data_IF_413817931991
#
_entry.id   IF_413817931991
#
_cell.length_a   1.000
_cell.length_b   1.000
_cell.length_c   1.000
_cell.angle_alpha   90.00
_cell.angle_beta   90.00
_cell.angle_gamma   90.00
#
_symmetry.space_group_name_H-M   'P 1'
#
loop_
_entity.id
_entity.type
_entity.pdbx_description
1 polymer ?
#
# COMPACT_ATOMS: atom_id res chain seq x y z
N UNK A 1 19.78 -6.35 2.17
CA UNK A 1 20.08 -4.56 2.09
C UNK A 1 20.66 -3.59 3.07
N UNK A 2 22.21 -4.00 2.81
CA UNK A 2 23.00 -3.11 3.87
C UNK A 2 23.05 -2.23 3.75
N UNK A 3 22.23 -1.00 3.10
CA UNK A 3 21.95 0.26 3.14
C UNK A 3 20.67 1.04 3.87
N UNK A 4 19.62 -0.31 4.44
CA UNK A 4 18.70 0.06 5.40
C UNK A 4 18.08 0.64 4.29
N UNK A 5 17.78 0.90 3.01
CA UNK A 5 16.97 1.68 2.22
C UNK A 5 16.01 0.34 1.62
N UNK A 6 14.46 0.88 1.75
CA UNK A 6 13.31 -0.03 1.56
C UNK A 6 13.64 -0.38 -0.15
N UNK A 7 13.50 -1.14 -0.21
CA UNK A 7 13.36 -1.71 -2.07
C UNK A 7 11.57 -1.89 -2.22
N UNK A 8 11.64 -1.63 -3.06
CA UNK A 8 9.68 -1.13 -3.74
C UNK A 8 10.02 -1.64 -5.09
N UNK A 9 8.97 -2.55 -4.98
CA UNK A 9 8.54 -3.57 -6.41
C UNK A 9 7.67 -2.96 -7.06
N UNK A 10 6.78 -2.64 -8.26
CA UNK A 10 5.38 -2.87 -9.13
C UNK A 10 5.65 -3.76 -10.14
N UNK A 11 4.71 -4.70 -10.32
CA UNK A 11 4.62 -6.10 -10.73
C UNK A 11 4.64 -6.22 -12.18
N UNK A 12 3.79 -4.83 -12.78
CA UNK A 12 4.01 -4.20 -14.39
C UNK A 12 3.16 -4.95 -15.08
N UNK A 13 3.21 -6.48 -14.77
CA UNK A 13 2.65 -7.07 -15.71
C UNK A 13 2.11 -8.33 -15.30
N UNK A 14 0.99 -9.37 -15.27
CA UNK A 14 0.38 -10.67 -14.83
C UNK A 14 1.09 -11.42 -15.76
N UNK A 15 1.27 -11.43 -17.21
CA UNK A 15 1.71 -11.96 -18.41
C UNK A 15 3.45 -12.56 -17.60
N UNK A 16 4.20 -12.03 -17.04
CA UNK A 16 5.51 -12.51 -16.61
C UNK A 16 5.07 -13.04 -15.32
N UNK A 17 4.50 -12.94 -14.57
CA UNK A 17 4.02 -13.66 -13.15
C UNK A 17 3.63 -14.98 -13.57
N UNK A 18 2.64 -15.01 -14.61
CA UNK A 18 2.05 -16.39 -15.16
C UNK A 18 3.37 -17.14 -14.96
N UNK A 19 4.18 -16.77 -16.01
CA UNK A 19 5.14 -17.91 -16.08
C UNK A 19 5.86 -18.54 -15.47
N UNK A 20 5.89 -18.32 -14.25
CA UNK A 20 6.43 -18.61 -13.13
C UNK A 20 5.88 -17.98 -11.80
N UNK A 21 5.01 -18.42 -11.28
CA UNK A 21 4.56 -17.44 -9.70
C UNK A 21 5.29 -17.66 -9.01
N UNK A 22 5.93 -19.09 -8.66
CA UNK A 22 6.79 -19.32 -7.08
C UNK A 22 8.03 -18.52 -7.81
N UNK A 23 8.76 -18.53 -8.62
CA UNK A 23 10.30 -17.60 -8.69
C UNK A 23 9.82 -15.73 -8.20
N UNK A 24 8.77 -15.38 -8.71
CA UNK A 24 8.27 -14.30 -8.66
C UNK A 24 7.67 -14.08 -6.50
N UNK A 25 7.39 -15.21 -5.93
CA UNK A 25 7.05 -14.85 -4.68
C UNK A 25 8.00 -15.00 -4.25
N UNK A 26 9.53 -15.88 -4.31
CA UNK A 26 10.53 -15.86 -4.02
C UNK A 26 11.64 -15.04 -4.21
N UNK A 27 11.39 -13.90 -5.33
CA UNK A 27 12.20 -12.87 -5.50
C UNK A 27 11.77 -11.90 -4.63
N UNK A 28 10.51 -11.55 -4.45
CA UNK A 28 9.63 -10.65 -4.04
C UNK A 28 10.66 -11.04 -2.19
N UNK A 29 9.75 -12.27 -1.82
CA UNK A 29 10.18 -12.34 -0.15
C UNK A 29 11.49 -12.24 -0.02
N UNK A 30 12.77 -12.41 -0.62
CA UNK A 30 14.19 -12.38 -0.15
C UNK A 30 14.69 -10.92 -0.68
N UNK A 31 13.92 -9.98 -2.00
CA UNK A 31 14.75 -9.10 -1.74
C UNK A 31 13.27 -7.09 -1.46
N UNK A 32 12.50 -7.56 -1.42
CA UNK A 32 11.17 -6.56 -1.91
C UNK A 32 10.86 -6.14 -0.47
N UNK A 33 10.73 -4.97 0.04
CA UNK A 33 10.47 -4.31 1.23
C UNK A 33 8.40 -3.93 1.02
N UNK A 34 8.14 -3.28 -0.04
CA UNK A 34 7.01 -2.70 -0.63
C UNK A 34 6.25 -3.34 -1.97
N UNK A 35 5.48 -3.99 -2.02
CA UNK A 35 5.01 -4.43 -3.42
C UNK A 35 3.83 -3.96 -3.37
N UNK A 36 3.65 -3.55 -5.00
CA UNK A 36 2.72 -2.55 -5.24
C UNK A 36 2.14 -3.85 -6.78
N UNK A 37 1.16 -4.04 -6.45
CA UNK A 37 0.19 -5.12 -7.69
C UNK A 37 -0.96 -4.20 -8.04
N UNK A 38 -1.76 -4.83 -8.92
CA UNK A 38 -2.92 -4.52 -9.45
C UNK A 38 -3.79 -6.02 -9.05
N UNK A 39 -5.42 -6.13 -9.48
CA UNK A 39 -6.03 -7.36 -8.83
C UNK A 39 -5.49 -8.47 -9.71
N UNK A 40 -5.08 -8.13 -10.86
CA UNK A 40 -4.42 -9.58 -12.13
C UNK A 40 -3.25 -9.65 -11.63
N UNK A 41 -2.55 -8.63 -11.22
CA UNK A 41 -1.04 -9.54 -11.01
C UNK A 41 -1.22 -10.08 -9.54
N UNK A 42 -2.02 -9.62 -8.81
CA UNK A 42 -2.44 -10.32 -7.42
C UNK A 42 -3.23 -11.69 -7.30
N UNK A 43 -4.21 -12.04 -8.35
CA UNK A 43 -4.30 -13.20 -9.06
C UNK A 43 -3.21 -14.35 -10.03
N UNK A 44 -2.30 -13.46 -10.25
CA UNK A 44 -1.48 -14.35 -10.98
C UNK A 44 0.03 -14.62 -9.83
N UNK A 45 0.42 -14.17 -9.19
CA UNK A 45 1.19 -14.73 -7.77
C UNK A 45 0.32 -15.25 -6.52
N UNK A 46 -0.42 -14.67 -6.10
CA UNK A 46 -1.13 -15.61 -5.19
C UNK A 46 -2.09 -16.45 -5.10
N UNK A 47 -2.89 -16.78 -6.23
CA UNK A 47 -3.85 -17.51 -6.51
C UNK A 47 -5.20 -17.06 -5.94
N UNK A 48 -5.61 -15.58 -5.95
CA UNK A 48 -6.26 -15.29 -4.95
C UNK A 48 -7.35 -14.37 -6.00
N UNK A 49 -8.57 -14.14 -6.00
CA UNK A 49 -9.28 -13.24 -6.76
C UNK A 49 -9.76 -12.28 -6.33
N UNK A 50 -9.71 -12.35 -4.60
CA UNK A 50 -10.27 -11.07 -3.45
C UNK A 50 -8.78 -10.33 -3.75
N UNK A 51 -9.28 -9.13 -4.00
CA UNK A 51 -7.89 -8.29 -3.64
C UNK A 51 -7.32 -8.13 -2.21
N UNK A 52 -8.25 -8.22 -1.43
CA UNK A 52 -8.06 -8.30 -0.02
C UNK A 52 -7.18 -9.97 0.87
N UNK A 53 -7.48 -10.48 0.36
CA UNK A 53 -6.87 -11.78 0.47
C UNK A 53 -5.75 -11.90 -0.38
N UNK A 54 -5.41 -11.57 -1.51
CA UNK A 54 -4.30 -11.34 -2.39
C UNK A 54 -3.27 -10.27 -1.67
N UNK A 55 -3.47 -9.06 -1.37
CA UNK A 55 -2.46 -8.52 -0.13
C UNK A 55 -2.55 -9.44 0.69
N UNK A 56 -3.17 -9.72 1.96
CA UNK A 56 -2.58 -10.82 2.67
C UNK A 56 -1.70 -11.89 2.51
N UNK A 57 -1.78 -12.57 1.39
CA UNK A 57 -0.80 -13.62 0.96
C UNK A 57 0.03 -13.11 0.94
N UNK A 58 0.11 -11.71 0.31
CA UNK A 58 1.40 -11.15 -0.35
C UNK A 58 2.29 -10.54 0.78
N UNK A 59 1.94 -10.52 2.28
CA UNK A 59 2.48 -10.14 3.32
C UNK A 59 3.05 -11.12 4.22
N UNK A 60 2.86 -12.24 3.39
CA UNK A 60 3.74 -13.55 3.77
C UNK A 60 5.15 -13.56 3.35
N UNK A 61 5.55 -12.14 2.36
CA UNK A 61 6.85 -12.00 1.63
C UNK A 61 7.57 -10.73 2.02
N UNK A 62 6.20 -9.58 2.22
CA UNK A 62 6.69 -8.57 2.13
C UNK A 62 6.30 -7.31 3.25
N UNK A 63 6.71 -6.12 3.53
CA UNK A 63 6.39 -5.51 4.76
C UNK A 63 5.12 -5.31 4.22
N UNK A 64 4.88 -4.49 3.38
CA UNK A 64 3.36 -3.59 2.64
C UNK A 64 3.36 -3.52 1.49
N UNK A 65 2.04 -3.97 1.37
CA UNK A 65 1.34 -4.53 0.07
C UNK A 65 0.25 -3.09 -0.33
N UNK A 66 0.03 -2.83 -1.66
CA UNK A 66 -0.68 -2.12 -2.37
C UNK A 66 -0.87 -2.92 -3.66
N UNK A 67 -2.44 -3.08 -3.05
CA UNK A 67 -3.31 -3.50 -4.49
C UNK A 67 -3.62 -2.84 -4.82
N UNK A 68 -4.41 -2.00 -6.44
CA UNK A 68 -5.32 -1.23 -6.46
C UNK A 68 -6.14 -2.39 -7.45
N UNK A 69 -7.30 -2.03 -7.15
CA UNK A 69 -8.81 -2.81 -7.82
C UNK A 69 -9.49 -2.41 -9.02
N UNK A 70 -9.34 -1.26 -9.49
CA UNK A 70 -10.14 -0.51 -10.33
C UNK A 70 -11.01 -0.40 -9.49
N UNK A 71 -12.60 -0.41 -10.08
CA UNK A 71 -13.64 -0.36 -9.41
C UNK A 71 -14.36 -0.43 -7.97
N UNK A 72 -12.90 -1.81 -7.59
CA UNK A 72 -13.18 -2.03 -6.28
C UNK A 72 -12.82 -1.07 -5.39
N UNK A 73 -11.80 -0.08 -6.05
CA UNK A 73 -10.79 0.88 -4.87
C UNK A 73 -9.41 0.14 -4.47
N UNK A 74 -9.07 0.66 -3.85
CA UNK A 74 -7.43 0.35 -3.39
C UNK A 74 -7.51 -0.56 -1.52
N UNK A 75 -6.66 -1.76 -1.81
CA UNK A 75 -6.51 -1.64 -1.16
C UNK A 75 -4.93 -2.10 -0.42
N UNK A 76 -4.73 -2.18 0.95
CA UNK A 76 -3.30 -2.12 1.79
C UNK A 76 -3.20 -2.98 2.80
N UNK A 77 -2.21 -3.55 2.91
CA UNK A 77 -2.14 -4.31 4.14
C UNK A 77 -0.80 -4.44 4.54
N UNK A 78 -0.16 -4.18 5.78
CA UNK A 78 0.75 -3.66 6.57
C UNK A 78 1.10 -4.83 7.89
N UNK A 79 2.60 -4.82 8.34
CA UNK A 79 2.31 -4.62 9.93
C UNK A 79 2.20 -3.97 10.54
N UNK A 80 1.79 -3.96 11.60
CA UNK A 80 1.77 -3.30 12.90
C UNK A 80 2.50 -3.13 14.41
N UNK A 81 2.93 -2.42 14.77
CA UNK A 81 3.13 -3.44 16.03
C UNK A 81 1.96 -3.22 17.41
N UNK A 82 1.97 -4.36 18.27
CA UNK A 82 1.09 -5.01 18.92
C UNK A 82 0.83 -3.61 19.77
N UNK A 83 1.75 -3.05 20.63
CA UNK A 83 1.88 -1.87 21.18
C UNK A 83 1.70 -0.48 20.89
N UNK A 84 1.68 -0.32 19.66
CA UNK A 84 1.22 0.54 18.92
C UNK A 84 0.66 0.48 18.12
N UNK A 85 -0.42 0.08 18.13
CA UNK A 85 -1.92 -0.27 17.44
C UNK A 85 -2.73 0.78 17.74
N UNK A 86 -3.83 1.43 16.78
CA UNK A 86 -4.84 1.81 17.05
C UNK A 86 -6.04 1.11 16.55
N UNK A 87 -7.11 0.86 17.79
CA UNK A 87 -8.23 0.30 17.09
C UNK A 87 -9.31 1.03 16.39
N UNK A 88 -10.47 0.93 15.30
CA UNK A 88 -11.16 2.15 15.17
C UNK A 88 -12.57 1.78 15.98
N UNK A 89 -13.00 2.86 15.89
CA UNK A 89 -14.11 2.90 17.07
C UNK A 89 -15.53 2.79 16.41
N UNK A 90 -15.33 2.64 14.68
CA UNK A 90 -16.96 2.75 14.04
C UNK A 90 -16.90 0.96 13.92
N UNK A 91 -18.16 0.37 13.75
CA UNK A 91 -18.33 -0.83 13.30
C UNK A 91 -17.81 -1.18 12.17
N UNK A 92 -17.23 -2.41 12.32
CA UNK A 92 -16.21 -3.33 11.04
C UNK A 92 -17.44 -3.31 10.01
N UNK A 93 -17.19 -3.11 8.73
CA UNK A 93 -18.33 -3.69 7.66
C UNK A 93 -17.23 -5.63 7.88
N UNK A 94 -18.35 -6.83 7.46
CA UNK A 94 -17.86 -8.10 6.92
C UNK A 94 -17.06 -7.67 5.90
N UNK A 95 -15.98 -8.76 5.80
CA UNK A 95 -15.12 -9.06 5.08
C UNK A 95 -14.27 -10.18 4.84
N UNK A 96 -13.79 -10.37 3.90
CA UNK A 96 -13.24 -11.93 3.90
C UNK A 96 -11.90 -12.51 4.84
N UNK A 97 -11.49 -11.13 5.81
CA UNK A 97 -10.91 -11.61 7.20
C UNK A 97 -11.60 -10.54 8.06
N UNK A 98 -11.53 -11.59 9.10
CA UNK A 98 -12.52 -10.78 10.51
C UNK A 98 -11.60 -9.58 10.30
N UNK A 99 -12.44 -8.35 11.06
CA UNK A 99 -12.02 -7.05 11.58
C UNK A 99 -10.71 -6.61 10.55
N UNK A 100 -11.08 -6.41 9.43
CA UNK A 100 -9.88 -6.36 8.18
C UNK A 100 -9.75 -4.83 8.43
N UNK A 101 -10.59 -3.80 8.69
CA UNK A 101 -9.98 -2.71 9.25
C UNK A 101 -9.81 -1.92 10.77
N UNK A 102 -10.11 -3.18 11.35
CA UNK A 102 -9.96 -2.87 12.98
C UNK A 102 -8.61 -2.13 13.29
N UNK A 103 -7.60 -2.04 12.26
CA UNK A 103 -6.49 -1.34 13.02
C UNK A 103 -5.57 -0.42 12.00
N UNK A 104 -6.69 -0.30 10.62
CA UNK A 104 -6.42 0.88 9.52
C UNK A 104 -5.76 2.57 10.27
N UNK A 105 -6.16 2.45 11.50
CA UNK A 105 -5.54 4.02 11.68
C UNK A 105 -4.39 3.56 12.48
N UNK A 106 -3.52 2.54 12.68
CA UNK A 106 -2.00 2.21 13.32
C UNK A 106 -1.30 2.23 11.92
N UNK A 107 -0.18 3.00 12.25
CA UNK A 107 1.04 3.02 11.06
C UNK A 107 2.06 1.81 11.21
N UNK A 108 1.84 1.80 10.08
CA UNK A 108 2.40 0.87 9.26
C UNK A 108 3.88 0.41 9.47
N UNK A 109 4.42 -0.35 10.34
CA UNK A 109 5.88 -0.78 9.97
C UNK A 109 6.85 -1.96 9.21
N UNK A 110 7.92 -1.85 8.97
CA UNK A 110 8.87 -3.08 8.91
C UNK A 110 8.49 -4.38 9.58
N UNK A 111 8.27 -5.55 9.36
CA UNK A 111 7.36 -6.99 10.40
C UNK A 111 8.84 -6.96 11.29
N UNK A 112 10.17 -6.93 10.98
CA UNK A 112 11.39 -7.10 11.70
C UNK A 112 11.49 -5.64 12.85
N UNK A 113 10.32 -4.84 12.50
CA UNK A 113 10.94 -3.81 13.58
C UNK A 113 9.82 -3.54 14.65
N UNK A 114 8.95 -5.15 14.50
CA UNK A 114 7.94 -5.13 15.45
C UNK A 114 8.44 -5.70 16.74
N UNK A 115 8.06 -5.76 17.42
CA UNK A 115 7.77 -6.43 18.78
C UNK A 115 7.02 -7.66 18.92
N UNK A 116 5.90 -7.14 18.66
CA UNK A 116 4.80 -7.83 18.51
C UNK A 116 4.18 -7.57 17.06
N UNK A 117 4.40 -8.02 15.54
CA UNK A 117 4.18 -8.35 14.26
C UNK A 117 2.22 -8.64 14.59
N UNK A 118 1.13 -7.51 14.29
CA UNK A 118 0.22 -7.69 13.41
C UNK A 118 -0.58 -7.21 12.37
N UNK A 119 -0.81 -8.35 11.99
CA UNK A 119 -1.66 -7.78 10.42
C UNK A 119 -2.68 -6.49 10.54
N UNK A 120 -2.46 -5.65 9.84
CA UNK A 120 -3.50 -4.72 9.71
C UNK A 120 -3.88 -3.83 8.10
N UNK A 121 -5.05 -4.26 7.53
CA UNK A 121 -5.99 -3.99 6.46
C UNK A 121 -6.28 -2.18 6.61
N UNK A 122 -6.15 -2.10 5.19
CA UNK A 122 -6.96 -0.83 4.99
C UNK A 122 -7.70 -0.40 4.01
N UNK A 123 -9.17 -0.50 3.45
CA UNK A 123 -9.50 -0.59 1.79
C UNK A 123 -10.46 0.84 1.48
N UNK A 124 -10.18 1.20 0.60
CA UNK A 124 -10.02 2.84 0.17
C UNK A 124 -11.00 2.24 -0.72
N UNK A 125 -12.89 2.92 -0.98
CA UNK A 125 -13.37 2.98 -2.19
C UNK A 125 -12.65 3.56 -3.10
N UNK A 126 -13.44 3.76 -4.63
CA UNK A 126 -12.83 4.58 -5.28
C UNK A 126 -13.52 5.96 -5.33
N UNK A 127 -12.37 6.51 -5.64
CA UNK A 127 -12.44 8.10 -5.32
C UNK A 127 -14.03 8.74 -6.24
N UNK A 128 -15.11 9.60 -5.55
CA UNK A 128 -16.35 9.95 -5.85
C UNK A 128 -16.67 10.84 -7.36
N UNK A 129 -15.64 10.49 -8.15
CA UNK A 129 -15.54 11.34 -9.22
C UNK A 129 -16.68 10.46 -11.01
N UNK A 130 -16.70 9.69 -10.17
CA UNK A 130 -17.57 8.62 -11.18
C UNK A 130 -16.82 8.27 -12.77
N UNK A 131 -17.29 6.98 -13.54
CA UNK A 131 -16.47 6.48 -14.07
C UNK A 131 -16.43 7.48 -15.87
N UNK A 132 -17.40 8.25 -15.71
CA UNK A 132 -17.61 9.36 -17.19
C UNK A 132 -16.56 10.23 -17.00
N UNK A 133 -15.56 10.54 -15.91
CA UNK A 133 -14.78 11.34 -15.62
C UNK A 133 -13.53 11.01 -16.50
N UNK A 134 -13.47 9.59 -16.40
CA UNK A 134 -12.06 9.06 -16.72
C UNK A 134 -11.72 9.16 -18.84
N UNK A 135 -10.58 9.46 -18.54
CA UNK A 135 -9.67 9.73 -19.36
C UNK A 135 -9.27 8.80 -19.88
N UNK A 136 -8.21 8.44 -18.99
CA UNK A 136 -7.04 7.19 -19.27
C UNK A 136 -6.50 6.52 -18.07
N UNK A 137 -6.55 5.89 -18.29
CA UNK A 137 -6.47 4.40 -16.94
C UNK A 137 -4.74 4.09 -16.92
N UNK A 138 -3.82 4.46 -17.80
CA UNK A 138 -2.65 4.48 -17.57
C UNK A 138 -1.85 5.69 -16.68
N UNK A 139 -1.02 4.83 -15.88
CA UNK A 139 0.07 5.60 -15.05
C UNK A 139 -0.84 5.65 -13.47
N UNK A 140 -2.15 5.35 -13.13
CA UNK A 140 -3.11 5.64 -12.38
C UNK A 140 -2.02 4.79 -10.93
N UNK A 141 -2.00 3.74 -11.35
CA UNK A 141 -1.22 2.40 -10.55
C UNK A 141 0.12 3.42 -10.15
N UNK A 142 0.64 3.80 -10.79
CA UNK A 142 2.55 4.52 -10.82
C UNK A 142 2.16 5.99 -9.91
N UNK A 143 0.83 6.26 -9.72
CA UNK A 143 0.73 7.59 -9.02
C UNK A 143 0.32 6.73 -7.46
N UNK A 144 -0.64 5.98 -7.38
CA UNK A 144 -0.63 5.28 -5.84
C UNK A 144 0.14 4.88 -5.61
N UNK A 145 1.74 4.72 -6.33
CA UNK A 145 2.59 4.36 -5.61
C UNK A 145 3.64 5.17 -5.29
N UNK A 146 3.56 6.21 -6.01
CA UNK A 146 4.22 7.35 -6.40
C UNK A 146 3.88 8.26 -4.58
N UNK A 147 2.51 8.58 -4.12
CA UNK A 147 2.07 8.67 -3.25
C UNK A 147 2.63 8.14 -1.69
N UNK A 148 2.83 6.95 -2.01
CA UNK A 148 3.14 6.26 -0.75
C UNK A 148 5.03 6.18 -0.68
N UNK A 149 5.34 6.57 -1.71
CA UNK A 149 6.27 6.46 -1.73
C UNK A 149 7.42 8.38 -1.25
N UNK A 150 6.30 9.16 -1.52
CA UNK A 150 6.15 10.73 -1.05
C UNK A 150 5.58 10.42 0.35
N UNK A 151 5.04 9.77 1.15
CA UNK A 151 4.91 9.98 2.68
C UNK A 151 6.07 9.03 2.88
N UNK A 152 6.64 7.67 2.36
CA UNK A 152 7.53 6.94 2.92
C UNK A 152 9.14 8.18 3.29
N UNK A 153 8.98 9.08 2.14
CA UNK A 153 10.05 9.51 1.79
C UNK A 153 10.36 10.68 3.36
N UNK A 154 8.76 11.94 3.24
CA UNK A 154 8.33 12.54 4.12
C UNK A 154 8.52 12.05 5.47
N UNK A 155 8.39 11.11 5.71
CA UNK A 155 8.38 10.47 7.35
C UNK A 155 9.81 10.03 7.71
N UNK A 156 10.61 9.74 6.86
CA UNK A 156 12.43 9.42 6.72
C UNK A 156 12.95 11.15 7.39
N UNK A 157 12.43 11.57 6.50
CA UNK A 157 12.85 13.37 6.23
C UNK A 157 12.59 13.67 7.86
N UNK A 158 11.15 13.90 7.79
CA UNK A 158 11.36 14.36 9.45
C UNK A 158 11.93 13.46 10.46
N UNK A 159 11.70 12.31 10.81
CA UNK A 159 12.72 11.40 11.56
C UNK A 159 13.98 12.29 11.68
N UNK A 160 14.79 12.33 10.15
CA UNK A 160 16.32 12.85 10.51
C UNK A 160 16.51 14.56 10.85
N UNK A 161 15.51 15.28 10.57
CA UNK A 161 15.49 16.49 10.15
C UNK A 161 15.06 17.32 10.84
N UNK A 162 13.82 16.98 11.82
CA UNK A 162 12.88 17.86 12.29
C UNK A 162 12.57 16.88 13.99
N UNK A 163 13.77 18.03 14.86
CA UNK A 163 13.96 17.33 16.17
C UNK A 163 12.29 18.18 17.24
N UNK A 164 12.12 16.71 18.38
CA UNK A 164 11.13 16.72 18.56
C UNK A 164 9.77 16.40 17.96
N UNK A 165 9.75 16.20 16.69
CA UNK A 165 8.47 15.83 16.19
C UNK A 165 7.75 14.75 16.94
N UNK A 166 6.77 15.07 17.67
CA UNK A 166 5.78 13.82 17.96
C UNK A 166 5.01 12.26 17.28
N UNK A 167 5.36 12.77 15.59
CA UNK A 167 4.81 11.89 14.77
C UNK A 167 6.26 11.07 14.53
N UNK A 168 7.28 10.98 14.93
CA UNK A 168 8.57 10.48 14.73
C UNK A 168 9.48 10.13 15.53
N UNK A 169 8.98 9.87 16.73
CA UNK A 169 9.67 9.64 17.74
C UNK A 169 9.95 7.80 17.78
N UNK A 170 9.43 7.23 16.87
CA UNK A 170 9.08 6.03 16.85
C UNK A 170 10.88 5.31 16.52
N UNK A 171 11.57 4.17 16.86
CA UNK A 171 12.75 3.80 16.44
C UNK A 171 12.87 3.59 15.00
N UNK A 172 12.06 3.10 14.91
CA UNK A 172 11.72 2.66 13.44
C UNK A 172 11.29 3.00 12.14
N UNK A 173 11.83 2.82 10.51
CA UNK A 173 10.91 3.58 9.90
C UNK A 173 9.61 3.38 9.74
N UNK A 174 8.68 4.22 10.03
CA UNK A 174 7.14 4.17 9.70
C UNK A 174 6.53 4.71 8.77
N UNK A 175 5.51 4.42 8.75
CA UNK A 175 4.41 4.88 7.49
C UNK A 175 3.60 5.89 7.90
N UNK A 176 2.64 6.97 7.54
CA UNK A 176 1.58 7.41 8.40
C UNK A 176 0.31 5.94 7.81
N UNK A 177 -0.41 6.17 9.32
CA UNK A 177 -1.21 5.51 8.87
C UNK A 177 -2.26 4.92 7.86
N UNK A 178 -2.11 3.50 7.68
CA UNK A 178 -2.62 2.61 6.38
C UNK A 178 -4.22 3.48 6.17
N UNK A 179 -4.98 3.89 6.90
CA UNK A 179 -6.12 4.60 6.27
C UNK A 179 -5.71 6.24 5.67
N UNK A 180 -4.88 6.90 6.22
CA UNK A 180 -3.93 8.19 5.50
C UNK A 180 -3.67 8.03 3.85
N UNK A 181 -2.67 7.09 4.25
CA UNK A 181 -1.95 6.45 3.02
C UNK A 181 -2.44 6.01 1.68
N UNK A 182 -3.90 5.52 1.95
CA UNK A 182 -4.75 4.54 1.30
C UNK A 182 -5.54 5.74 0.04
N UNK A 183 -5.98 6.67 1.67
CA UNK A 183 -7.12 7.61 0.89
C UNK A 183 -6.26 8.64 -0.04
N UNK A 184 -4.71 8.94 0.30
CA UNK A 184 -4.08 10.03 -0.33
C UNK A 184 -3.42 9.26 -1.68
N UNK A 185 -3.33 7.94 -1.75
CA UNK A 185 -2.77 7.27 -2.68
C UNK A 185 -4.22 7.04 -3.75
N UNK A 186 -5.38 6.82 -3.38
CA UNK A 186 -6.50 6.89 -4.11
C UNK A 186 -7.04 8.36 -5.04
N UNK A 187 -6.69 9.09 -4.56
CA UNK A 187 -6.51 10.60 -4.52
C UNK A 187 -5.63 10.70 -5.70
N UNK A 188 -4.51 11.07 -5.63
CA UNK A 188 -3.57 10.58 -6.42
C UNK A 188 -3.42 10.12 -7.77
N UNK A 189 -4.37 8.85 -7.74
CA UNK A 189 -4.60 8.06 -8.80
C UNK A 189 -5.51 8.60 -9.70
N UNK A 190 -6.83 9.25 -8.77
CA UNK A 190 -8.05 9.92 -9.48
C UNK A 190 -7.79 10.84 -10.09
N UNK A 191 -6.59 11.82 -9.57
CA UNK A 191 -6.23 13.02 -10.59
C UNK A 191 -5.39 12.51 -11.55
N UNK A 192 -5.10 11.53 -12.18
CA UNK A 192 -4.25 11.19 -13.21
C UNK A 192 -5.75 10.45 -13.94
N UNK A 193 -6.55 9.59 -13.14
CA UNK A 193 -7.59 9.45 -14.48
C UNK A 193 -8.07 9.79 -15.33
N UNK A 194 -8.52 11.40 -14.74
CA UNK A 194 -9.21 12.21 -14.99
C UNK A 194 -8.35 13.25 -15.92
N UNK A 195 -7.51 12.41 -16.60
CA UNK A 195 -6.39 13.61 -17.84
C UNK A 195 -6.03 12.84 -18.52
N UNK A 196 -5.73 13.53 -19.87
CA UNK A 196 -5.37 12.51 -20.96
C UNK A 196 -3.98 12.16 -20.79
N UNK A 197 -3.01 12.73 -20.01
CA UNK A 197 -1.86 12.08 -19.64
C UNK A 197 -1.60 11.72 -18.93
N UNK A 198 -0.80 10.40 -18.93
CA UNK A 198 -0.74 9.35 -17.56
C UNK A 198 0.20 9.90 -16.55
N UNK A 199 0.48 11.32 -16.91
CA UNK A 199 1.31 12.30 -15.46
C UNK A 199 0.63 13.27 -14.83
N UNK A 200 0.53 13.36 -13.59
CA UNK A 200 0.13 14.33 -12.66
C UNK A 200 0.61 16.17 -13.49
N UNK A 201 0.20 16.83 -13.74
CA UNK A 201 0.59 17.68 -14.43
C UNK A 201 1.21 19.17 -13.26
N UNK A 202 0.64 19.17 -12.23
CA UNK A 202 0.81 20.15 -10.87
C UNK A 202 1.80 19.33 -9.98
N UNK A 203 2.28 17.90 -10.00
CA UNK A 203 2.62 16.98 -8.88
C UNK A 203 1.61 16.45 -8.61
N UNK A 204 1.97 15.75 -7.13
CA UNK A 204 1.21 15.28 -6.39
C UNK A 204 0.50 16.39 -5.81
N UNK A 205 -1.21 15.65 -5.25
CA UNK A 205 -2.29 16.69 -5.17
C UNK A 205 -1.77 16.92 -3.48
N UNK A 206 -2.00 18.10 -2.76
CA UNK A 206 -2.11 18.15 -1.49
C UNK A 206 -2.81 18.30 -0.36
#
# INVERSE_FOLDING_TARGET
>A
NDAGVPVVLTLGTKFLIEQDPAWWADFVKEHVDILAMNEEEGLAITGFEDPLLAADKALDWTDLVICTAGEKGLFMAGYVDDSFKRETEYPLLPGAIADFNRYEFSRAMRKEDCQNPIRAYSHTAPFMGGPDSIKNTNGAGDCALAAVLHDLSANVYHKLNVANSAKHQQPAITYSSLAQISKYANRASYEVLVQHSPRLSRGLPE
#
